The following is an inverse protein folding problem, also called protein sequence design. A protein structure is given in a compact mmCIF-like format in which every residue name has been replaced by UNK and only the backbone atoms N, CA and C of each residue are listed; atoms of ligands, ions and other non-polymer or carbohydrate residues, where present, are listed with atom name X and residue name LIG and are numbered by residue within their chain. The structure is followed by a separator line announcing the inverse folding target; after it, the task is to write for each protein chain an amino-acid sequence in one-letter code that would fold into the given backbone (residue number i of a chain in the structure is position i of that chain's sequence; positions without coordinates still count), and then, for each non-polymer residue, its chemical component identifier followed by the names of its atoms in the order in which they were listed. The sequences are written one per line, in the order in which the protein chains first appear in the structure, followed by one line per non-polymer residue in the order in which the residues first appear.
data_IF_278638672284
#
_entry.id   IF_278638672284
#
_cell.length_a   1.000
_cell.length_b   1.000
_cell.length_c   1.000
_cell.angle_alpha   90.00
_cell.angle_beta   90.00
_cell.angle_gamma   90.00
#
_symmetry.space_group_name_H-M   'P 1'
#
loop_
_entity.id
_entity.type
_entity.pdbx_description
1 polymer ?
#
# COMPACT_ATOMS: atom_id res chain seq x y z
N UNK A 1 -8.78 -11.86 -23.67
CA UNK A 1 -8.18 -11.93 -22.53
C UNK A 1 -8.85 -11.22 -21.62
N UNK A 2 -8.93 -11.55 -20.27
CA UNK A 2 -9.34 -10.49 -19.28
C UNK A 2 -9.06 -9.25 -19.03
N UNK A 3 -10.43 -8.27 -18.65
CA UNK A 3 -9.82 -6.79 -18.25
C UNK A 3 -9.00 -6.52 -17.21
N UNK A 4 -8.57 -7.46 -16.35
CA UNK A 4 -7.45 -7.21 -15.11
C UNK A 4 -6.38 -8.04 -16.04
N UNK A 5 -5.96 -8.45 -17.23
CA UNK A 5 -4.29 -8.56 -17.58
C UNK A 5 -4.06 -7.32 -18.39
N UNK A 6 -5.32 -6.90 -18.94
CA UNK A 6 -4.66 -5.29 -19.58
C UNK A 6 -4.60 -4.76 -18.51
N UNK A 7 -5.32 -4.83 -17.38
CA UNK A 7 -5.23 -3.35 -16.55
C UNK A 7 -3.69 -3.51 -15.94
N UNK A 8 -2.99 -5.28 -15.64
CA UNK A 8 -1.98 -5.06 -15.31
C UNK A 8 -1.31 -4.76 -15.79
N UNK A 9 -1.07 -5.11 -16.92
CA UNK A 9 -0.10 -5.10 -18.68
C UNK A 9 0.33 -3.31 -18.69
N UNK A 10 -0.64 -2.83 -18.18
CA UNK A 10 -1.22 -1.10 -18.29
C UNK A 10 -0.11 -0.42 -17.23
N UNK A 11 -0.42 -1.16 -16.28
CA UNK A 11 0.03 -0.68 -14.74
C UNK A 11 1.36 -1.07 -14.55
N UNK A 12 2.18 -2.36 -15.09
CA UNK A 12 3.27 -2.57 -15.23
C UNK A 12 4.19 -1.85 -16.49
N UNK A 13 3.54 -1.28 -17.51
CA UNK A 13 4.27 -0.01 -18.05
C UNK A 13 4.69 0.89 -17.06
N UNK A 14 4.02 1.46 -16.31
CA UNK A 14 3.90 2.93 -15.22
C UNK A 14 4.73 1.86 -14.04
N UNK A 15 5.21 1.41 -14.03
CA UNK A 15 6.02 0.15 -12.79
C UNK A 15 7.70 1.35 -12.67
N UNK A 16 7.53 2.38 -13.23
CA UNK A 16 9.03 3.39 -12.40
C UNK A 16 8.10 4.30 -11.91
N UNK A 17 7.04 4.71 -11.51
CA UNK A 17 6.51 5.00 -10.33
C UNK A 17 5.85 4.60 -9.39
N UNK A 18 5.30 3.01 -9.77
CA UNK A 18 5.18 2.44 -8.31
C UNK A 18 6.21 2.24 -7.24
N UNK A 19 7.14 2.22 -7.50
CA UNK A 19 8.32 1.86 -6.01
C UNK A 19 8.24 3.32 -5.22
N UNK A 20 8.35 4.47 -5.97
CA UNK A 20 8.12 5.84 -5.29
C UNK A 20 6.74 5.46 -4.15
N UNK A 21 5.57 4.93 -4.86
CA UNK A 21 4.50 5.26 -4.21
C UNK A 21 4.29 3.90 -3.20
N UNK A 22 5.13 2.80 -3.73
CA UNK A 22 5.02 2.34 -2.43
C UNK A 22 6.11 2.44 -1.10
N UNK A 23 7.57 3.13 -1.40
CA UNK A 23 8.06 3.47 -0.33
C UNK A 23 7.77 4.81 0.60
N UNK A 24 6.75 5.51 -0.36
CA UNK A 24 5.45 6.55 0.60
C UNK A 24 4.75 6.41 1.47
N UNK A 25 3.75 4.62 1.07
CA UNK A 25 3.24 3.76 1.45
C UNK A 25 3.71 3.79 3.20
N UNK A 26 4.95 3.14 2.90
CA UNK A 26 5.85 2.35 3.58
C UNK A 26 6.21 3.61 4.87
N UNK A 27 6.81 5.01 4.59
CA UNK A 27 6.82 5.99 5.28
C UNK A 27 5.99 6.22 6.07
N UNK A 28 4.97 6.53 5.53
CA UNK A 28 3.61 6.78 6.21
C UNK A 28 2.93 5.63 7.24
N UNK A 29 3.37 4.44 6.72
CA UNK A 29 3.05 3.54 7.77
C UNK A 29 3.91 2.99 8.79
N UNK A 30 5.28 3.25 8.39
CA UNK A 30 5.90 3.48 10.08
C UNK A 30 5.40 5.17 10.71
N UNK A 31 5.18 5.94 10.11
CA UNK A 31 5.09 7.04 10.84
C UNK A 31 3.49 6.58 11.98
N UNK A 32 2.34 5.92 10.75
CA UNK A 32 1.55 5.66 11.86
C UNK A 32 1.87 4.68 12.79
N UNK A 33 2.12 4.01 12.93
CA UNK A 33 3.04 2.76 13.52
C UNK A 33 3.64 3.19 14.82
N UNK A 34 4.41 4.26 14.85
CA UNK A 34 4.81 5.26 15.82
C UNK A 34 4.08 5.70 16.09
N UNK A 35 2.82 6.74 15.78
CA UNK A 35 2.00 7.40 16.32
C UNK A 35 0.79 6.56 16.96
N UNK A 36 0.51 5.46 16.60
CA UNK A 36 -0.22 4.30 17.70
C UNK A 36 0.57 3.67 18.59
N UNK A 37 1.89 4.25 19.04
CA UNK A 37 2.79 3.73 19.81
C UNK A 37 2.32 4.81 21.13
N UNK A 38 2.20 5.62 20.85
CA UNK A 38 2.28 7.18 21.37
C UNK A 38 1.02 7.52 21.48
N UNK A 39 0.15 7.03 21.16
CA UNK A 39 -1.51 7.30 21.29
C UNK A 39 -2.60 6.49 22.51
N UNK A 40 -2.81 7.29 23.36
CA UNK A 40 -3.76 7.01 24.31
C UNK A 40 -4.94 5.84 24.10
N UNK A 41 -5.91 4.77 24.25
CA UNK A 41 -6.62 4.02 23.73
C UNK A 41 -7.86 4.88 24.47
N UNK A 42 -8.58 5.18 23.52
CA UNK A 42 -10.13 5.51 23.59
C UNK A 42 -10.15 7.32 23.55
N UNK A 43 -9.42 7.73 22.64
CA UNK A 43 -9.56 9.13 22.37
C UNK A 43 -10.35 8.73 20.30
N UNK A 44 -10.48 9.85 20.02
CA UNK A 44 -10.86 10.06 18.59
C UNK A 44 -10.10 9.19 17.43
N UNK A 45 -8.60 9.85 18.13
CA UNK A 45 -7.10 10.27 16.94
C UNK A 45 -7.35 8.70 17.50
N UNK A 46 -7.26 7.81 17.99
CA UNK A 46 -6.92 6.27 18.26
C UNK A 46 -7.78 5.52 16.73
N UNK A 47 -8.84 5.41 16.81
CA UNK A 47 -10.07 5.17 15.93
C UNK A 47 -9.03 5.74 14.41
N UNK A 48 -9.69 7.18 14.30
CA UNK A 48 -8.58 7.27 13.15
C UNK A 48 -7.04 6.86 12.62
N UNK A 49 -6.40 6.51 13.79
CA UNK A 49 -5.09 5.90 13.13
C UNK A 49 -5.36 4.36 12.81
N UNK A 50 -6.28 4.02 13.67
CA UNK A 50 -7.09 2.78 13.17
C UNK A 50 -7.60 2.40 12.13
N UNK A 51 -8.23 2.82 11.23
CA UNK A 51 -8.70 3.21 9.99
C UNK A 51 -7.75 3.71 8.97
N UNK A 52 -6.53 4.65 9.39
CA UNK A 52 -5.47 4.80 8.68
C UNK A 52 -4.06 3.36 8.38
N UNK A 53 -4.23 2.56 9.49
CA UNK A 53 -3.90 1.58 9.40
C UNK A 53 -4.28 0.41 8.38
N UNK A 54 -5.82 0.23 8.61
CA UNK A 54 -5.92 -0.14 7.23
C UNK A 54 -5.90 -0.12 6.18
N UNK A 55 -6.15 1.30 5.85
CA UNK A 55 -5.61 1.75 4.78
C UNK A 55 -4.50 1.38 4.08
N UNK A 56 -3.87 1.67 4.79
CA UNK A 56 -2.00 1.32 5.05
C UNK A 56 -1.87 0.05 4.13
N UNK A 57 -2.35 -1.02 4.93
CA UNK A 57 -2.43 -2.34 4.79
C UNK A 57 -2.88 -2.50 3.63
N UNK A 58 -4.12 -2.51 3.40
CA UNK A 58 -4.82 -2.36 2.49
C UNK A 58 -3.96 -2.07 0.80
N UNK A 59 -3.00 -1.17 1.10
CA UNK A 59 -2.52 -0.39 0.08
C UNK A 59 -1.15 -1.54 -0.48
N UNK A 60 -0.41 -1.68 0.87
CA UNK A 60 0.88 -2.08 0.98
C UNK A 60 0.34 -3.99 0.07
N UNK A 61 -0.73 -4.51 0.48
CA UNK A 61 -1.68 -5.34 -0.50
C UNK A 61 -1.56 -5.19 -1.81
N UNK A 62 -2.56 -4.29 -2.16
CA UNK A 62 -2.14 -3.63 -3.51
C UNK A 62 -1.78 -3.80 -4.10
N UNK A 63 -0.72 -2.66 -3.98
CA UNK A 63 0.22 -2.50 -4.62
C UNK A 63 1.92 -3.42 -4.67
N UNK A 64 1.58 -3.68 -3.14
CA UNK A 64 3.12 -4.92 -3.31
C UNK A 64 2.51 -6.53 -4.14
N UNK A 65 0.98 -7.08 -4.18
CA UNK A 65 0.80 -7.59 -4.93
C UNK A 65 0.90 -7.01 -5.99
N UNK A 66 0.06 -5.79 -6.67
CA UNK A 66 0.30 -6.01 -7.99
C UNK A 66 2.15 -5.97 -8.53
N UNK A 67 2.80 -5.38 -8.18
CA UNK A 67 4.24 -5.08 -7.97
C UNK A 67 4.72 -6.41 -8.28
N UNK A 68 4.56 -7.77 -6.77
CA UNK A 68 4.70 -9.27 -7.19
C UNK A 68 4.55 -9.94 -8.17
N UNK A 69 3.12 -9.23 -8.81
CA UNK A 69 2.61 -10.75 -10.14
C UNK A 69 2.80 -10.23 -11.17
N UNK A 70 3.43 -8.45 -11.31
CA UNK A 70 4.19 -7.89 -12.75
C UNK A 70 5.50 -8.82 -12.39
N UNK A 71 6.17 -8.69 -11.52
CA UNK A 71 7.98 -9.21 -11.03
C UNK A 71 7.44 -11.01 -11.53
N UNK A 72 6.62 -11.39 -11.30
CA UNK A 72 6.42 -12.38 -11.58
C UNK A 72 6.33 -13.40 -13.17
N UNK A 73 5.33 -12.85 -13.38
CA UNK A 73 5.33 -12.70 -15.28
C UNK A 73 6.53 -11.80 -16.36
N UNK A 74 7.12 -11.15 -15.51
CA UNK A 74 8.43 -10.96 -16.17
C UNK A 74 9.69 -11.27 -16.00
N UNK A 75 9.88 -12.52 -15.53
CA UNK A 75 10.91 -13.53 -14.99
C UNK A 75 10.52 -14.93 -15.36
#
# INVERSE_FOLDING_TARGET
MSLRESFLDVVCEQRNQLPLMLAVVIVMGVLLGFSLLFLEPGTAAYVIALIDAILVVGALVVFGGAYWLCTRRAM
#
